data_IF_990330511918
#
_entry.id   IF_990330511918
#
_cell.length_a   1.000
_cell.length_b   1.000
_cell.length_c   1.000
_cell.angle_alpha   90.00
_cell.angle_beta   90.00
_cell.angle_gamma   90.00
#
_symmetry.space_group_name_H-M   'P 1'
#
loop_
_entity.id
_entity.type
_entity.pdbx_description
1 polymer ?
#
# COMPACT_ATOMS: atom_id res chain seq x y z
N UNK A 1 -10.08 -11.49 11.18
CA UNK A 1 -10.49 -10.56 9.98
C UNK A 1 -10.37 -9.35 10.89
N UNK A 2 -9.94 -8.53 9.84
CA UNK A 2 -9.60 -7.38 10.01
C UNK A 2 -10.67 -6.42 9.92
N UNK A 3 -11.81 -6.62 9.21
CA UNK A 3 -13.16 -6.40 9.58
C UNK A 3 -14.34 -6.85 10.07
N UNK A 4 -15.40 -5.85 10.13
CA UNK A 4 -16.43 -6.38 10.99
C UNK A 4 -17.71 -6.00 10.42
N UNK A 5 -18.80 -6.43 10.38
CA UNK A 5 -20.09 -5.67 9.87
C UNK A 5 -20.67 -5.41 11.02
N UNK A 6 -20.94 -4.29 11.03
CA UNK A 6 -21.64 -3.35 11.80
C UNK A 6 -22.93 -2.86 11.29
N UNK A 7 -24.35 -3.32 11.43
CA UNK A 7 -25.76 -2.63 11.28
C UNK A 7 -25.48 -2.84 9.28
N UNK A 8 -25.05 -3.95 9.07
CA UNK A 8 -24.91 -4.31 7.62
C UNK A 8 -23.97 -4.01 6.65
N UNK A 9 -23.42 -3.26 6.97
CA UNK A 9 -21.93 -2.68 6.30
C UNK A 9 -20.78 -3.16 7.21
N UNK A 10 -19.90 -3.30 6.33
CA UNK A 10 -18.32 -4.04 6.27
C UNK A 10 -17.84 -2.81 6.99
N UNK A 11 -16.75 -2.76 8.09
CA UNK A 11 -16.02 -1.65 8.64
C UNK A 11 -14.79 -2.31 9.27
N UNK A 12 -13.59 -1.55 8.97
CA UNK A 12 -12.40 -2.00 8.88
C UNK A 12 -12.21 -1.65 10.87
N UNK A 13 -11.73 -2.71 10.93
CA UNK A 13 -11.30 -3.08 12.85
C UNK A 13 -10.03 -2.23 12.96
N UNK A 14 -9.83 -1.19 13.41
CA UNK A 14 -9.01 -0.74 13.91
C UNK A 14 -8.23 -0.91 15.14
N UNK A 15 -7.28 -1.37 15.15
CA UNK A 15 -6.77 -1.88 16.74
C UNK A 15 -5.70 -1.03 17.85
N UNK A 16 -6.25 -1.03 18.74
CA UNK A 16 -5.52 0.09 20.01
C UNK A 16 -4.00 -0.54 19.70
N UNK A 17 -2.97 0.17 20.97
CA UNK A 17 -1.75 0.06 20.91
C UNK A 17 -1.73 -1.92 21.44
N UNK A 18 -2.41 -2.12 22.56
CA UNK A 18 -2.47 -3.25 23.96
C UNK A 18 -3.12 -4.22 23.16
N UNK A 19 -4.20 -4.14 22.10
CA UNK A 19 -4.38 -5.29 21.34
C UNK A 19 -3.51 -5.61 20.05
N UNK A 20 -2.34 -4.06 19.36
CA UNK A 20 -1.63 -5.02 18.38
C UNK A 20 -0.07 -6.01 19.56
N UNK A 21 0.37 -5.23 20.67
CA UNK A 21 1.22 -6.44 21.45
C UNK A 21 0.44 -7.63 21.61
N UNK A 22 -1.15 -7.31 22.34
CA UNK A 22 -1.65 -8.93 22.13
C UNK A 22 -1.52 -9.89 21.15
N UNK A 23 -1.90 -9.20 20.22
CA UNK A 23 -1.35 -10.02 18.66
C UNK A 23 -0.33 -10.23 18.63
N UNK A 24 0.33 -9.47 18.24
CA UNK A 24 2.30 -9.69 18.26
C UNK A 24 2.98 -11.24 19.04
N UNK A 25 1.70 -11.25 20.09
CA UNK A 25 2.02 -12.18 21.10
C UNK A 25 1.43 -13.84 20.42
N UNK A 26 0.22 -13.29 20.38
CA UNK A 26 -0.52 -14.73 20.30
C UNK A 26 -0.53 -15.49 18.56
N UNK A 27 -0.11 -14.42 17.96
CA UNK A 27 -0.35 -14.77 16.43
C UNK A 27 1.76 -15.09 16.10
N UNK A 28 1.86 -14.83 17.53
CA UNK A 28 3.83 -15.79 17.45
C UNK A 28 4.56 -14.55 16.42
N UNK A 29 4.19 -13.76 15.93
CA UNK A 29 5.04 -12.91 15.33
C UNK A 29 6.69 -11.96 15.60
N UNK A 30 7.43 -12.64 14.49
CA UNK A 30 8.60 -12.64 14.70
C UNK A 30 9.49 -10.98 14.29
N UNK A 31 8.99 -10.07 13.41
CA UNK A 31 9.51 -9.19 12.97
C UNK A 31 7.75 -7.71 12.43
N UNK A 32 8.18 -6.70 13.00
CA UNK A 32 7.48 -5.66 12.47
C UNK A 32 8.12 -4.83 11.99
N UNK A 33 7.37 -4.96 10.25
CA UNK A 33 7.66 -3.69 8.76
C UNK A 33 7.33 -2.58 9.00
N UNK A 34 8.21 -1.45 9.52
CA UNK A 34 7.74 -0.07 9.83
C UNK A 34 7.82 0.40 8.19
N UNK A 35 6.69 1.04 8.02
CA UNK A 35 6.00 1.14 6.39
C UNK A 35 5.93 3.05 6.92
N UNK A 36 6.35 3.55 5.93
CA UNK A 36 6.51 5.07 5.54
C UNK A 36 6.34 5.07 4.18
N UNK A 37 5.84 6.40 3.40
CA UNK A 37 5.66 6.68 2.11
C UNK A 37 6.55 7.94 2.09
N UNK A 38 7.68 7.86 0.99
CA UNK A 38 8.40 9.24 0.59
C UNK A 38 7.46 10.68 -0.17
N UNK A 39 8.60 11.17 -0.40
CA UNK A 39 7.80 12.66 -1.20
C UNK A 39 7.26 12.44 -2.66
N UNK A 40 7.96 11.59 -3.15
CA UNK A 40 7.73 11.00 -4.41
C UNK A 40 6.30 9.97 -4.61
N UNK A 41 6.10 9.66 -3.44
CA UNK A 41 5.27 8.71 -3.63
C UNK A 41 5.81 6.45 -3.11
N UNK A 42 7.33 6.86 -3.41
CA UNK A 42 8.08 5.81 -3.44
C UNK A 42 7.44 4.88 -1.68
N UNK A 43 7.37 3.88 -1.72
CA UNK A 43 7.06 3.24 -0.26
C UNK A 43 7.89 2.63 0.19
N UNK A 44 8.48 3.10 1.46
CA UNK A 44 10.05 2.31 2.37
C UNK A 44 9.36 2.24 3.53
N UNK A 45 10.19 0.89 3.75
CA UNK A 45 10.49 0.02 5.38
C UNK A 45 11.76 -0.02 5.68
N UNK A 46 11.37 -0.12 7.35
CA UNK A 46 12.80 -0.84 7.71
C UNK A 46 12.27 -2.18 8.77
N UNK A 47 12.56 -2.83 8.94
CA UNK A 47 12.19 -4.51 10.40
C UNK A 47 12.96 -4.27 11.20
N UNK A 48 12.07 -4.62 12.36
CA UNK A 48 12.62 -4.54 13.86
C UNK A 48 11.99 -5.93 14.37
N UNK A 49 13.42 -6.62 15.28
CA UNK A 49 12.53 -7.62 15.84
C UNK A 49 11.46 -7.73 16.70
N UNK A 50 10.58 -8.06 16.82
CA UNK A 50 9.08 -8.12 17.48
C UNK A 50 9.38 -8.18 18.96
N UNK A 51 10.73 -8.84 19.20
CA UNK A 51 11.25 -9.29 20.85
C UNK A 51 11.10 -8.06 21.19
N UNK A 52 12.09 -6.67 20.20
CA UNK A 52 12.93 -6.02 20.83
C UNK A 52 11.55 -4.55 20.75
N UNK A 53 10.57 -4.55 20.12
CA UNK A 53 9.71 -3.61 20.04
C UNK A 53 8.88 -3.74 21.42
N UNK A 54 8.70 -2.23 22.07
CA UNK A 54 8.47 -2.32 23.39
C UNK A 54 6.78 -1.17 22.76
N UNK A 55 6.04 -1.09 24.08
CA UNK A 55 4.54 0.22 24.08
C UNK A 55 5.38 1.61 23.97
N UNK A 56 6.74 2.14 24.77
CA UNK A 56 7.14 3.08 24.58
C UNK A 56 7.46 3.36 23.31
N UNK A 57 7.83 2.98 22.47
CA UNK A 57 7.92 2.73 20.82
C UNK A 57 7.12 2.66 20.18
N UNK A 58 5.90 2.59 20.38
CA UNK A 58 4.99 2.41 19.60
C UNK A 58 4.64 3.80 19.79
N UNK A 59 4.20 4.41 21.77
CA UNK A 59 3.75 5.75 21.75
C UNK A 59 4.67 7.12 21.26
N UNK A 60 6.02 6.82 21.73
CA UNK A 60 6.86 7.76 21.11
C UNK A 60 7.87 7.81 20.28
N UNK A 61 7.37 6.59 18.88
CA UNK A 61 7.83 6.48 18.14
C UNK A 61 9.65 5.82 18.21
N UNK A 62 10.58 5.30 16.95
CA UNK A 62 11.58 4.90 16.96
C UNK A 62 12.48 5.84 16.46
N UNK A 63 13.80 5.96 16.77
CA UNK A 63 14.95 6.85 16.18
C UNK A 63 15.82 6.11 14.99
N UNK A 64 14.61 5.40 14.19
CA UNK A 64 15.42 4.68 12.60
C UNK A 64 15.94 5.09 11.33
N UNK A 65 14.93 6.53 11.10
CA UNK A 65 15.06 7.43 10.09
C UNK A 65 16.27 8.36 10.10
N UNK A 66 17.24 7.94 8.72
CA UNK A 66 18.08 8.97 8.27
C UNK A 66 17.28 9.57 7.59
N UNK A 67 16.67 10.68 7.28
CA UNK A 67 16.13 11.79 6.41
C UNK A 67 16.64 11.97 5.38
N UNK A 68 17.84 12.21 5.26
CA UNK A 68 18.99 12.63 4.40
C UNK A 68 19.21 11.59 3.30
N UNK A 69 18.66 10.47 3.35
CA UNK A 69 18.55 9.11 2.66
C UNK A 69 17.18 9.18 2.11
N UNK A 70 16.19 10.08 2.70
CA UNK A 70 14.94 10.05 1.36
C UNK A 70 14.75 11.45 0.74
N UNK A 71 14.54 11.41 -0.25
CA UNK A 71 14.51 11.94 -1.11
C UNK A 71 13.46 13.22 -0.90
N UNK A 72 14.05 14.81 -0.72
CA UNK A 72 13.12 15.34 -0.45
C UNK A 72 12.52 15.51 1.14
N UNK A 73 13.23 14.90 1.88
CA UNK A 73 12.90 14.67 3.06
C UNK A 73 13.82 15.79 4.57
N UNK A 74 15.08 15.48 4.50
CA UNK A 74 16.39 16.95 5.22
C UNK A 74 17.62 16.69 4.41
N UNK A 75 18.57 17.16 4.95
CA UNK A 75 19.50 17.93 4.95
C UNK A 75 20.54 16.77 5.91
N UNK A 76 21.86 16.56 5.38
CA UNK A 76 22.74 15.84 5.86
C UNK A 76 22.84 16.00 7.59
N UNK A 77 22.96 17.57 7.44
CA UNK A 77 23.01 18.14 8.86
C UNK A 77 21.95 18.11 9.88
N UNK A 78 20.81 17.84 9.41
CA UNK A 78 19.83 17.44 10.59
C UNK A 78 18.99 16.30 10.14
N UNK A 79 19.55 15.12 10.01
CA UNK A 79 18.80 14.50 9.48
C UNK A 79 18.11 13.02 10.20
N UNK A 80 18.21 13.25 11.79
CA UNK A 80 17.48 12.31 12.74
C UNK A 80 15.97 12.76 12.59
N UNK A 81 15.63 11.81 12.16
CA UNK A 81 14.15 11.37 12.11
C UNK A 81 13.51 10.02 12.82
N UNK A 82 12.35 9.98 13.74
CA UNK A 82 11.29 8.96 14.18
C UNK A 82 10.55 8.80 13.24
N UNK A 83 10.49 7.16 13.23
CA UNK A 83 9.18 6.52 12.56
C UNK A 83 8.15 6.63 14.12
N UNK A 84 6.94 6.88 13.97
CA UNK A 84 5.65 6.81 14.57
C UNK A 84 4.57 5.52 14.35
N UNK A 85 4.67 4.24 14.85
CA UNK A 85 3.89 3.66 14.47
C UNK A 85 2.31 3.78 14.47
N UNK A 86 1.58 3.82 13.73
CA UNK A 86 -0.27 3.77 13.41
C UNK A 86 -0.36 2.64 14.32
N UNK A 87 -0.97 2.09 15.06
CA UNK A 87 -1.85 0.52 15.46
C UNK A 87 -2.82 0.36 14.79
N UNK A 88 -3.74 1.36 14.52
CA UNK A 88 -5.00 1.06 13.36
C UNK A 88 -4.42 0.60 12.32
N UNK A 89 -3.12 0.18 11.69
CA UNK A 89 -2.79 0.03 10.35
C UNK A 89 -1.94 -1.23 10.48
N UNK A 90 -1.90 -1.93 11.71
CA UNK A 90 -1.35 -3.72 12.22
C UNK A 90 -1.84 -4.21 10.96
N UNK A 91 -1.45 -4.74 10.40
CA UNK A 91 -1.75 -6.14 9.40
C UNK A 91 -0.29 -7.06 9.90
N UNK A 92 -0.99 -8.45 8.97
CA UNK A 92 -0.32 -9.64 9.10
C UNK A 92 0.40 -9.39 7.81
N UNK A 93 1.10 -9.86 7.37
CA UNK A 93 1.74 -9.67 6.26
C UNK A 93 1.91 -11.22 5.44
N UNK A 94 0.86 -11.51 4.51
CA UNK A 94 0.65 -12.99 4.53
C UNK A 94 1.57 -14.23 3.38
N UNK A 95 2.42 -13.05 3.01
CA UNK A 95 3.40 -14.12 1.68
C UNK A 95 4.53 -14.03 2.67
N UNK A 96 4.75 -13.63 3.87
CA UNK A 96 6.03 -14.11 4.41
C UNK A 96 5.48 -15.25 5.38
N UNK A 97 6.16 -16.22 5.14
CA UNK A 97 5.71 -18.22 5.62
C UNK A 97 6.18 -18.00 6.64
N UNK A 98 7.59 -18.10 6.69
CA UNK A 98 8.33 -18.85 7.13
C UNK A 98 8.83 -17.73 8.69
N UNK A 99 8.86 -17.07 8.70
CA UNK A 99 9.00 -16.19 9.59
C UNK A 99 7.67 -15.15 9.97
N UNK A 100 6.30 -14.86 10.59
CA UNK A 100 5.70 -14.18 10.20
C UNK A 100 6.01 -13.14 10.53
N UNK A 101 5.45 -11.92 9.72
CA UNK A 101 5.95 -10.51 9.66
C UNK A 101 4.55 -9.91 10.07
N UNK A 102 4.46 -9.11 10.87
CA UNK A 102 3.11 -7.58 10.56
C UNK A 102 3.85 -6.60 10.32
N UNK A 103 3.05 -5.74 9.91
CA UNK A 103 3.67 -4.09 9.28
C UNK A 103 2.30 -3.13 10.10
N UNK A 104 3.07 -2.03 10.29
CA UNK A 104 2.66 -1.02 10.64
C UNK A 104 2.93 0.21 9.97
N UNK A 105 1.94 1.08 9.37
CA UNK A 105 2.17 2.14 8.79
C UNK A 105 2.74 3.70 10.07
N UNK A 106 3.69 3.84 9.50
CA UNK A 106 4.51 5.47 10.12
C UNK A 106 4.06 6.64 10.13
N UNK A 107 3.54 7.64 11.07
CA UNK A 107 4.33 8.82 10.77
C UNK A 107 5.47 9.07 11.08
N UNK A 108 5.99 9.93 10.16
CA UNK A 108 7.41 10.68 10.39
C UNK A 108 7.34 12.00 11.00
N UNK A 109 8.45 12.25 12.21
CA UNK A 109 8.71 12.99 12.53
C UNK A 109 9.83 13.25 12.79
N UNK A 110 10.52 14.65 13.36
CA UNK A 110 11.71 15.56 13.68
C UNK A 110 12.28 14.87 14.76
N UNK A 111 13.41 13.90 15.36
CA UNK A 111 14.17 14.02 16.29
C UNK A 111 14.45 15.49 17.33
N UNK A 112 14.67 15.40 18.67
CA UNK A 112 14.07 15.85 19.61
C UNK A 112 12.39 16.86 20.23
N UNK A 113 11.96 16.15 19.96
CA UNK A 113 10.49 16.46 20.68
C UNK A 113 9.90 17.93 19.19
N UNK A 114 10.94 17.98 18.08
CA UNK A 114 10.18 19.28 17.45
C UNK A 114 9.20 19.28 16.38
N UNK A 115 8.08 17.70 16.59
CA UNK A 115 7.02 17.60 16.01
C UNK A 115 7.11 17.22 14.72
N UNK A 116 5.75 17.32 13.66
CA UNK A 116 6.08 16.32 12.91
C UNK A 116 6.77 16.85 11.49
N UNK A 117 7.36 15.78 11.01
CA UNK A 117 7.97 16.45 9.59
C UNK A 117 7.38 16.99 8.96
N UNK A 118 7.20 18.63 7.90
CA UNK A 118 6.39 19.09 7.22
C UNK A 118 6.33 18.47 5.94
N UNK A 119 6.95 17.76 5.65
CA UNK A 119 7.17 17.19 4.02
C UNK A 119 6.93 15.80 4.06
N UNK A 120 6.07 15.03 5.53
CA UNK A 120 5.79 13.68 5.56
C UNK A 120 4.66 13.53 4.95
N UNK A 121 4.34 12.89 3.90
CA UNK A 121 3.30 12.71 2.39
C UNK A 121 1.95 12.29 3.53
N UNK A 122 1.65 11.62 4.38
CA UNK A 122 0.71 10.68 5.49
C UNK A 122 0.11 11.98 6.12
N UNK A 123 1.62 12.93 6.68
CA UNK A 123 1.11 14.34 7.54
C UNK A 123 0.13 15.50 6.56
N UNK A 124 0.31 15.17 5.61
CA UNK A 124 -0.10 16.25 4.42
C UNK A 124 -1.64 16.01 3.82
N UNK A 125 -1.42 14.72 4.08
CA UNK A 125 -2.80 14.15 3.88
C UNK A 125 -3.78 13.90 5.18
N UNK A 126 -3.52 14.00 6.28
CA UNK A 126 -4.12 13.84 7.56
C UNK A 126 -4.65 15.88 7.28
N UNK A 127 -3.45 16.58 7.44
CA UNK A 127 -3.76 18.23 7.38
C UNK A 127 -5.02 18.55 6.46
N UNK A 128 -4.81 17.95 5.12
CA UNK A 128 -5.80 18.40 4.48
C UNK A 128 -7.16 17.38 4.94
N UNK A 129 -7.81 16.38 5.76
CA UNK A 129 -8.68 16.19 6.34
C UNK A 129 -9.06 17.52 7.24
N UNK A 130 -7.99 17.82 8.05
CA UNK A 130 -8.23 18.67 9.35
C UNK A 130 -8.68 20.09 8.24
N UNK A 131 -8.30 20.52 7.26
CA UNK A 131 -8.52 21.83 6.48
C UNK A 131 -9.77 21.56 6.24
N UNK A 132 -10.21 20.63 5.34
CA UNK A 132 -11.68 20.47 4.75
C UNK A 132 -12.46 20.46 5.94
N UNK A 133 -12.49 19.86 7.63
CA UNK A 133 -13.45 20.33 8.37
C UNK A 133 -13.60 21.49 8.78
N UNK A 134 -12.18 22.18 8.68
CA UNK A 134 -11.80 23.87 9.27
C UNK A 134 -13.19 24.94 8.50
N UNK A 135 -13.41 23.68 7.00
CA UNK A 135 -14.22 25.01 5.94
C UNK A 135 -15.99 24.43 6.52
N UNK A 136 -15.96 23.84 7.00
CA UNK A 136 -17.94 23.35 7.99
C UNK A 136 -17.99 22.18 6.68
N UNK A 137 -17.37 21.33 6.09
CA UNK A 137 -17.34 19.93 5.90
C UNK A 137 -17.54 18.89 6.88
N UNK A 138 -18.12 17.89 7.39
CA UNK A 138 -17.75 17.12 8.57
C UNK A 138 -16.69 16.12 7.73
N UNK A 139 -17.06 15.17 6.88
CA UNK A 139 -16.00 14.96 6.10
C UNK A 139 -15.69 14.81 4.83
N UNK A 140 -14.66 14.02 4.21
CA UNK A 140 -14.68 13.82 2.48
C UNK A 140 -14.06 12.40 2.27
N UNK A 141 -15.24 11.83 1.45
CA UNK A 141 -15.30 10.32 1.07
C UNK A 141 -14.16 10.01 -0.54
N UNK A 142 -13.27 9.45 -0.32
CA UNK A 142 -12.21 8.90 -1.39
C UNK A 142 -12.12 7.48 -1.57
N UNK A 143 -12.88 7.24 -3.13
CA UNK A 143 -12.81 5.52 -3.79
C UNK A 143 -11.39 5.39 -4.90
N UNK A 144 -10.38 5.17 -4.52
CA UNK A 144 -9.54 4.85 -5.23
C UNK A 144 -9.62 3.93 -6.02
N UNK A 145 -9.14 3.74 -7.39
CA UNK A 145 -10.00 2.98 -8.45
C UNK A 145 -8.25 2.69 -8.92
N UNK A 146 -7.20 1.39 -8.62
CA UNK A 146 -6.29 0.66 -8.02
C UNK A 146 -5.86 -0.39 -9.58
N UNK A 147 -5.54 1.16 -10.85
CA UNK A 147 -5.07 0.29 -12.44
C UNK A 147 -3.44 -0.28 -11.75
N UNK A 148 -3.83 -1.43 -12.52
CA UNK A 148 -2.34 -2.13 -12.90
C UNK A 148 -2.22 -2.92 -13.57
N UNK A 149 -1.15 -3.26 -14.51
CA UNK A 149 -0.51 -4.31 -15.83
C UNK A 149 -0.15 -5.15 -14.99
N UNK A 150 -0.20 -6.47 -15.44
CA UNK A 150 0.30 -8.08 -15.19
C UNK A 150 0.91 -8.43 -16.67
N UNK A 151 2.02 -8.11 -16.24
CA UNK A 151 3.64 -9.02 -17.32
C UNK A 151 3.90 -9.74 -16.79
N UNK A 152 4.04 -10.90 -17.82
CA UNK A 152 5.21 -12.03 -18.14
C UNK A 152 6.80 -11.73 -17.77
N UNK A 153 6.94 -10.72 -19.02
CA UNK A 153 8.00 -10.16 -19.14
C UNK A 153 8.25 -9.14 -19.54
N UNK A 154 9.37 -8.63 -18.89
CA UNK A 154 9.76 -6.98 -19.07
C UNK A 154 11.31 -6.94 -19.19
N UNK A 155 11.52 -6.06 -20.57
CA UNK A 155 13.09 -5.74 -20.76
C UNK A 155 12.63 -4.44 -21.40
N UNK A 156 13.65 -3.92 -21.00
CA UNK A 156 14.20 -2.18 -21.27
C UNK A 156 15.50 -2.20 -21.22
N UNK A 157 15.94 -1.46 -22.03
CA UNK A 157 17.48 -0.51 -22.38
C UNK A 157 17.54 1.07 -22.44
N UNK A 158 17.38 1.94 -21.17
CA UNK A 158 17.81 3.23 -21.17
C UNK A 158 18.76 3.94 -20.34
N UNK A 159 19.80 2.79 -20.81
CA UNK A 159 21.47 3.11 -20.11
C UNK A 159 22.26 3.88 -21.27
N UNK A 160 22.26 3.54 -22.25
CA UNK A 160 22.98 4.25 -23.85
C UNK A 160 21.93 5.20 -24.54
N UNK A 161 21.48 6.62 -23.85
CA UNK A 161 20.67 7.14 -24.73
C UNK A 161 21.34 7.46 -25.60
N UNK A 162 22.55 7.66 -26.09
CA UNK A 162 23.35 8.32 -27.58
C UNK A 162 22.82 6.48 -28.91
N UNK A 163 21.95 6.06 -28.09
CA UNK A 163 22.26 4.54 -29.50
C UNK A 163 20.63 4.38 -29.15
N UNK A 164 19.68 4.86 -28.93
CA UNK A 164 18.32 5.33 -28.53
C UNK A 164 18.07 4.29 -26.91
N UNK A 165 16.60 4.25 -26.77
CA UNK A 165 16.21 3.21 -25.88
C UNK A 165 14.96 2.69 -26.46
N UNK A 166 14.65 1.53 -25.79
CA UNK A 166 13.82 0.52 -26.46
C UNK A 166 12.75 0.00 -24.70
N UNK A 167 11.99 -0.87 -24.96
CA UNK A 167 11.59 -1.75 -24.05
C UNK A 167 10.97 -3.19 -25.11
N UNK A 168 10.80 -3.93 -24.59
CA UNK A 168 9.45 -4.91 -24.66
C UNK A 168 8.60 -5.30 -23.53
N UNK A 169 7.66 -5.83 -23.97
CA UNK A 169 6.79 -6.54 -22.86
C UNK A 169 6.08 -8.02 -23.63
N UNK A 170 6.12 -8.72 -22.60
CA UNK A 170 5.18 -9.61 -22.62
C UNK A 170 3.85 -9.77 -21.82
N UNK A 171 3.27 -10.64 -22.70
CA UNK A 171 1.79 -10.59 -21.39
C UNK A 171 0.68 -11.81 -21.98
N UNK A 172 0.67 -12.79 -21.43
CA UNK A 172 -0.25 -14.19 -21.76
C UNK A 172 -1.35 -13.69 -22.51
N UNK A 173 -2.21 -12.38 -22.28
CA UNK A 173 -2.89 -11.66 -22.93
C UNK A 173 -3.19 -11.13 -24.09
N UNK A 174 -1.68 -10.88 -24.36
CA UNK A 174 -1.51 -9.72 -25.62
C UNK A 174 -1.57 -10.32 -26.87
N UNK A 175 -1.90 -9.45 -27.82
CA UNK A 175 -1.87 -10.32 -29.26
C UNK A 175 -0.65 -10.38 -29.77
N UNK A 176 0.28 -9.80 -29.39
CA UNK A 176 1.70 -9.97 -29.87
C UNK A 176 2.40 -10.96 -29.01
N UNK A 177 2.24 -11.40 -28.22
CA UNK A 177 2.55 -12.38 -27.45
C UNK A 177 2.70 -14.28 -28.18
N UNK A 178 3.89 -14.31 -28.32
CA UNK A 178 4.02 -15.70 -29.22
C UNK A 178 3.67 -16.92 -28.09
N UNK A 179 3.50 -16.52 -26.91
CA UNK A 179 3.20 -17.94 -25.72
C UNK A 179 1.91 -17.31 -24.82
N UNK A 180 0.94 -16.95 -26.00
CA UNK A 180 -0.39 -16.45 -24.95
C UNK A 180 -1.34 -17.39 -24.74
N UNK A 181 -2.05 -17.30 -24.18
CA UNK A 181 -3.33 -18.50 -23.70
C UNK A 181 -3.98 -18.53 -24.74
N UNK A 182 -4.14 -18.16 -26.04
CA UNK A 182 -5.48 -18.51 -26.58
C UNK A 182 -6.20 -17.56 -27.10
N UNK A 183 -6.31 -16.95 -26.00
CA UNK A 183 -7.87 -15.56 -25.73
C UNK A 183 -7.36 -14.24 -25.57
N UNK A 184 -6.27 -13.72 -26.70
CA UNK A 184 -5.83 -12.39 -26.88
C UNK A 184 -6.79 -11.48 -26.51
N UNK A 185 -6.50 -10.28 -26.07
CA UNK A 185 -7.24 -9.02 -26.23
C UNK A 185 -7.05 -7.91 -27.23
N UNK A 186 -7.77 -7.82 -27.80
CA UNK A 186 -6.81 -6.83 -28.86
C UNK A 186 -7.18 -5.39 -28.46
N UNK A 187 -6.53 -4.35 -28.83
CA UNK A 187 -6.61 -3.19 -28.59
C UNK A 187 -7.97 -2.47 -28.55
N UNK A 188 -7.92 -1.50 -26.97
CA UNK A 188 -9.49 -1.02 -26.44
C UNK A 188 -10.52 -2.51 -26.34
N UNK A 189 -9.99 -4.21 -26.41
CA UNK A 189 -11.07 -4.63 -25.94
C UNK A 189 -11.65 -5.30 -24.57
N UNK A 190 -10.17 -5.02 -23.84
CA UNK A 190 -10.27 -5.61 -22.21
C UNK A 190 -11.26 -5.12 -21.74
N UNK A 191 -12.47 -4.55 -21.71
CA UNK A 191 -13.05 -3.69 -20.69
C UNK A 191 -14.19 -5.18 -20.24
N UNK A 192 -14.23 -5.27 -19.23
CA UNK A 192 -14.99 -6.05 -19.12
C UNK A 192 -15.55 -7.54 -19.56
N UNK A 193 -14.69 -8.03 -20.10
CA UNK A 193 -14.68 -9.50 -20.35
C UNK A 193 -14.76 -10.53 -19.81
N UNK A 194 -15.45 -11.48 -20.17
CA UNK A 194 -16.00 -12.76 -19.23
C UNK A 194 -14.64 -13.75 -19.37
N UNK A 195 -14.97 -14.52 -18.56
CA UNK A 195 -13.65 -15.89 -18.88
C UNK A 195 -14.43 -16.87 -20.14
N UNK A 196 -13.57 -17.30 -21.04
CA UNK A 196 -11.90 -17.64 -21.01
C UNK A 196 -11.50 -16.76 -21.00
N UNK A 197 -11.07 -15.41 -21.48
CA UNK A 197 -10.71 -14.11 -22.17
C UNK A 197 -9.89 -13.32 -20.86
N UNK A 198 -11.00 -13.15 -20.32
CA UNK A 198 -10.65 -13.21 -18.55
C UNK A 198 -9.43 -14.00 -18.00
N UNK A 199 -8.16 -14.09 -18.25
CA UNK A 199 -7.88 -15.28 -17.30
C UNK A 199 -6.97 -14.75 -16.13
N UNK A 200 -7.12 -13.71 -15.56
CA UNK A 200 -6.49 -12.73 -14.48
C UNK A 200 -7.64 -12.50 -13.49
N UNK A 201 -8.60 -13.13 -13.36
CA UNK A 201 -9.77 -12.87 -12.61
C UNK A 201 -9.22 -13.84 -11.67
N UNK A 202 -8.88 -14.69 -11.74
CA UNK A 202 -8.30 -15.59 -10.24
C UNK A 202 -7.04 -14.62 -9.37
N UNK A 203 -6.29 -14.33 -10.44
CA UNK A 203 -5.16 -13.38 -9.99
C UNK A 203 -5.51 -11.77 -8.70
N UNK A 204 -7.02 -11.63 -9.55
CA UNK A 204 -7.43 -10.20 -8.75
C UNK A 204 -8.28 -10.77 -7.81
N UNK A 205 -9.10 -11.80 -7.93
CA UNK A 205 -9.82 -12.77 -6.68
C UNK A 205 -8.68 -12.84 -5.30
N UNK A 206 -7.77 -13.48 -5.74
CA UNK A 206 -6.31 -13.51 -4.40
C UNK A 206 -6.57 -12.42 -3.93
N UNK A 207 -5.77 -11.22 -5.11
CA UNK A 207 -5.38 -9.86 -4.56
C UNK A 207 -7.12 -9.50 -4.00
N UNK A 208 -7.76 -9.26 -3.97
CA UNK A 208 -9.09 -8.92 -3.08
C UNK A 208 -9.27 -9.77 -1.74
N UNK A 209 -8.55 -10.93 -1.70
CA UNK A 209 -9.12 -11.77 -0.87
C UNK A 209 -7.86 -11.49 0.16
N UNK A 210 -6.71 -11.04 -0.14
CA UNK A 210 -5.65 -10.53 0.80
C UNK A 210 -5.86 -9.00 1.49
N UNK A 211 -6.46 -8.33 0.38
CA UNK A 211 -6.63 -7.10 1.02
C UNK A 211 -7.75 -6.94 1.58
N UNK A 212 -8.73 -7.18 1.53
CA UNK A 212 -9.87 -7.59 2.73
C UNK A 212 -9.21 -8.43 4.07
N UNK A 213 -9.27 -9.35 4.13
CA UNK A 213 -8.51 -10.61 5.36
C UNK A 213 -7.57 -9.99 5.74
N UNK A 214 -6.42 -9.44 4.92
CA UNK A 214 -4.95 -9.66 5.96
C UNK A 214 -5.24 -7.80 6.30
N UNK A 215 -5.49 -7.29 5.42
CA UNK A 215 -4.76 -5.54 5.36
C UNK A 215 -6.16 -4.68 5.79
N UNK A 216 -7.45 -4.99 5.70
CA UNK A 216 -8.59 -4.58 6.19
C UNK A 216 -9.03 -3.63 5.30
N UNK A 217 -8.29 -3.52 4.06
CA UNK A 217 -8.83 -2.43 3.16
C UNK A 217 -9.74 -3.95 2.26
N UNK A 218 -10.81 -2.94 2.42
CA UNK A 218 -12.13 -3.43 1.60
C UNK A 218 -12.18 -2.72 -0.07
N UNK A 219 -12.67 -3.75 -0.53
CA UNK A 219 -12.36 -3.57 -2.14
C UNK A 219 -14.01 -4.01 -2.79
N UNK A 220 -14.58 -3.06 -3.09
CA UNK A 220 -16.30 -3.28 -3.64
C UNK A 220 -16.66 -3.62 -5.44
N UNK A 221 -15.37 -4.02 -6.12
CA UNK A 221 -15.32 -4.44 -7.28
C UNK A 221 -13.71 -4.87 -8.18
N UNK A 222 -13.81 -5.16 -8.72
CA UNK A 222 -12.10 -5.46 -9.18
C UNK A 222 -12.78 -5.88 -11.38
N UNK A 223 -12.30 -6.02 -11.62
CA UNK A 223 -12.12 -6.15 -13.75
C UNK A 223 -10.70 -6.15 -14.25
N UNK A 224 -10.96 -6.76 -15.63
CA UNK A 224 -10.12 -6.45 -16.55
C UNK A 224 -10.13 -5.09 -17.40
N UNK A 225 -9.27 -3.99 -17.49
CA UNK A 225 -9.85 -2.61 -17.76
C UNK A 225 -9.19 -2.67 -18.96
N UNK A 226 -9.73 -1.41 -20.06
CA UNK A 226 -9.53 -1.39 -21.65
C UNK A 226 -8.59 -1.77 -22.23
N UNK A 227 -7.41 -1.75 -21.88
CA UNK A 227 -6.02 -1.69 -22.28
C UNK A 227 -5.56 -3.45 -22.73
N UNK A 228 -5.18 -3.89 -23.42
CA UNK A 228 -4.29 -5.33 -23.65
C UNK A 228 -3.60 -5.31 -22.81
N UNK A 229 -2.46 -6.46 -23.10
CA UNK A 229 -1.61 -7.01 -21.75
C UNK A 229 -2.11 -7.07 -20.29
N UNK A 230 -3.31 -7.67 -20.16
CA UNK A 230 -3.41 -7.61 -18.62
C UNK A 230 -3.49 -6.39 -18.07
N UNK A 231 -3.97 -5.57 -17.98
CA UNK A 231 -4.37 -4.49 -16.92
C UNK A 231 -6.04 -4.87 -16.78
N UNK A 232 -5.44 -4.53 -15.01
CA UNK A 232 -6.03 -5.52 -14.26
C UNK A 232 -6.32 -3.79 -13.42
N UNK A 233 -8.05 -3.61 -13.05
CA UNK A 233 -8.26 -2.59 -12.19
C UNK A 233 -8.85 -3.45 -10.67
N UNK A 234 -8.94 -2.78 -9.84
CA UNK A 234 -9.50 -3.58 -7.98
C UNK A 234 -9.58 -2.08 -7.56
N UNK A 235 -11.22 -1.62 -7.32
CA UNK A 235 -11.81 -0.78 -6.63
C UNK A 235 -12.01 -0.88 -5.01
N UNK A 236 -11.34 0.20 -4.44
CA UNK A 236 -11.03 0.20 -3.08
C UNK A 236 -12.48 1.28 -2.54
N UNK A 237 -13.31 0.38 -1.99
CA UNK A 237 -14.45 1.09 -1.28
C UNK A 237 -14.18 2.42 -0.92
N UNK A 238 -14.85 3.17 -1.00
CA UNK A 238 -14.33 4.87 -0.36
C UNK A 238 -14.51 4.84 1.34
N UNK A 239 -13.71 5.07 1.36
CA UNK A 239 -13.59 5.83 2.82
C UNK A 239 -12.79 7.34 3.24
N UNK A 240 -12.59 8.13 4.25
CA UNK A 240 -11.90 8.90 4.77
C UNK A 240 -10.72 9.27 3.97
N UNK A 241 -10.01 10.40 3.53
CA UNK A 241 -8.95 10.71 2.83
C UNK A 241 -7.54 9.61 3.09
N UNK A 242 -7.79 10.38 4.89
CA UNK A 242 -6.31 9.60 5.04
C UNK A 242 -6.43 7.71 4.96
N UNK A 243 -7.75 7.42 5.40
CA UNK A 243 -7.85 5.66 5.21
C UNK A 243 -7.58 5.00 3.64
N UNK A 244 -8.30 5.98 3.17
CA UNK A 244 -8.12 5.82 1.49
C UNK A 244 -6.98 5.99 0.93
N UNK A 245 -5.84 6.58 1.46
CA UNK A 245 -4.68 7.12 0.57
C UNK A 245 -3.38 5.81 1.68
N UNK A 246 -3.96 5.33 2.93
CA UNK A 246 -3.48 4.53 3.76
C UNK A 246 -3.14 3.22 2.69
N UNK A 247 -5.06 3.01 2.18
CA UNK A 247 -5.28 1.90 1.55
C UNK A 247 -4.82 1.74 0.06
N UNK A 248 -4.45 2.53 -0.85
CA UNK A 248 -3.99 2.41 -2.02
C UNK A 248 -2.46 2.95 -2.32
N UNK A 249 -1.87 3.26 -0.98
CA UNK A 249 -0.27 2.70 -1.03
C UNK A 249 0.12 1.80 -1.02
#
# INVERSE_FOLDING_TARGET
MPYKVIGGKATQVKYSSDEVFSRIKHEGIKFIDLQFTGLTGRFHHTTISADTFTPDQMEDGLPKLDGSSIVGFTEIADSDLILKPDPSTFAIIPWVKEKKTARLLCDVYWGGGRGRLESDPRGICQKAEKHVKSQGFDFSNWGPEVEFFVFDKVHWDVLTPYKGQSYSIESSESPWSQEGTGYPMGLQEGYYPSTPSDTLAPFRNECVDVLNDNFGILCDNHHHEVATAGQCEIDIKYDLMTNSADGAQ
#
